data_IF_961575364498
#
_entry.id   IF_961575364498
#
_cell.length_a   1.000
_cell.length_b   1.000
_cell.length_c   1.000
_cell.angle_alpha   90.00
_cell.angle_beta   90.00
_cell.angle_gamma   90.00
#
_symmetry.space_group_name_H-M   'P 1'
#
loop_
_entity.id
_entity.type
_entity.pdbx_description
1 polymer ?
#
# COMPACT_ATOMS: atom_id res chain seq x y z
N UNK A 1 -25.49 56.81 38.67
CA UNK A 1 -25.45 55.73 38.81
C UNK A 1 -25.42 54.82 37.90
N UNK A 2 -23.96 54.76 36.99
CA UNK A 2 -23.82 53.36 36.53
C UNK A 2 -22.48 53.69 36.50
N UNK A 3 -21.28 53.37 36.67
CA UNK A 3 -19.81 53.26 36.63
C UNK A 3 -20.07 51.86 36.30
N UNK A 4 -19.68 51.49 34.69
CA UNK A 4 -19.53 50.39 34.41
C UNK A 4 -18.21 50.25 33.62
N UNK A 5 -17.72 48.88 34.12
CA UNK A 5 -16.29 48.48 33.51
C UNK A 5 -15.32 48.50 33.11
N UNK A 6 -14.46 49.58 34.13
CA UNK A 6 -12.85 49.80 33.90
C UNK A 6 -12.48 48.38 34.97
N UNK A 7 -12.74 47.69 35.21
CA UNK A 7 -12.28 46.46 36.00
C UNK A 7 -12.83 45.27 35.20
N UNK A 8 -12.82 45.46 33.59
CA UNK A 8 -13.22 44.56 33.22
C UNK A 8 -11.96 44.11 31.98
N UNK A 9 -11.26 44.81 32.09
CA UNK A 9 -10.04 44.26 31.20
C UNK A 9 -8.90 44.10 32.25
N UNK A 10 -8.61 42.83 32.60
CA UNK A 10 -7.34 42.56 33.01
C UNK A 10 -5.74 43.01 32.76
N UNK A 11 -5.61 43.68 31.77
CA UNK A 11 -4.43 43.85 31.17
C UNK A 11 -3.78 45.13 31.71
N UNK A 12 -4.30 46.48 32.85
CA UNK A 12 -3.69 46.95 33.18
C UNK A 12 -3.25 46.83 35.20
N UNK A 13 -1.85 47.04 35.20
CA UNK A 13 -1.75 47.26 36.66
C UNK A 13 -2.04 48.39 37.62
N UNK A 14 -2.64 49.43 36.69
CA UNK A 14 -2.93 50.57 37.04
C UNK A 14 -4.33 50.96 37.38
N UNK A 15 -4.76 50.36 36.31
CA UNK A 15 -6.42 50.87 36.69
C UNK A 15 -6.88 51.65 35.32
N UNK A 16 -5.89 52.56 35.14
CA UNK A 16 -6.24 53.70 34.02
C UNK A 16 -6.56 52.93 32.55
N UNK A 17 -7.08 53.91 31.76
CA UNK A 17 -7.79 53.51 30.64
C UNK A 17 -7.19 53.66 29.44
N UNK A 18 -6.67 52.75 29.00
CA UNK A 18 -5.40 52.71 27.79
C UNK A 18 -4.36 51.46 28.48
N UNK A 19 -4.60 51.11 29.49
CA UNK A 19 -3.04 50.40 30.01
C UNK A 19 -2.92 49.34 29.36
N UNK A 20 -2.29 48.25 28.80
CA UNK A 20 -2.01 47.08 28.77
C UNK A 20 -0.26 46.44 28.77
N UNK A 21 0.05 46.41 30.14
CA UNK A 21 1.24 46.43 30.61
C UNK A 21 1.30 44.74 30.77
N UNK A 22 0.39 44.94 31.07
CA UNK A 22 -0.59 42.93 32.09
C UNK A 22 -0.04 41.86 30.26
N UNK A 23 -1.28 42.83 29.81
CA UNK A 23 -0.84 42.11 27.92
C UNK A 23 0.45 42.17 26.82
N UNK A 24 0.90 43.37 27.15
CA UNK A 24 2.66 42.78 26.76
C UNK A 24 3.40 41.81 27.71
N UNK A 25 2.97 42.13 29.06
CA UNK A 25 3.98 40.87 29.70
C UNK A 25 3.49 39.72 29.04
N UNK A 26 2.29 39.16 29.30
CA UNK A 26 1.53 37.77 28.20
C UNK A 26 1.94 37.55 26.83
N UNK A 27 2.04 39.17 25.95
CA UNK A 27 2.84 38.67 24.72
C UNK A 27 4.56 38.71 25.02
N UNK A 28 5.35 39.06 26.02
CA UNK A 28 6.65 38.89 26.48
C UNK A 28 6.93 37.49 26.97
N UNK A 29 5.88 37.09 27.45
CA UNK A 29 6.11 35.57 27.92
C UNK A 29 6.60 34.46 26.73
N UNK A 30 6.14 34.62 25.02
CA UNK A 30 7.06 33.85 24.00
C UNK A 30 8.14 34.29 23.78
N UNK A 31 8.62 35.07 23.99
CA UNK A 31 10.12 35.15 23.88
C UNK A 31 10.77 35.39 25.08
N UNK A 32 10.12 35.06 26.05
CA UNK A 32 10.96 34.56 27.70
C UNK A 32 11.52 33.45 27.65
N UNK A 33 12.78 32.74 27.85
CA UNK A 33 13.21 31.82 28.06
C UNK A 33 13.31 31.37 28.95
N UNK A 34 12.79 29.95 28.92
CA UNK A 34 12.14 28.62 29.93
C UNK A 34 13.47 28.22 30.45
N UNK A 35 13.35 28.11 31.80
CA UNK A 35 14.77 27.21 32.09
C UNK A 35 15.27 26.13 31.00
N UNK A 36 16.75 26.09 30.58
CA UNK A 36 17.41 25.63 29.21
C UNK A 36 17.22 26.28 28.38
N UNK A 37 17.20 27.46 28.16
CA UNK A 37 17.69 28.65 27.23
C UNK A 37 16.84 28.77 25.93
N UNK A 38 15.68 27.71 25.85
CA UNK A 38 14.71 27.90 24.93
C UNK A 38 13.10 28.58 24.94
N UNK A 39 12.90 29.35 24.18
CA UNK A 39 11.93 30.28 24.08
C UNK A 39 10.91 29.05 23.52
N UNK A 40 9.45 29.41 24.52
CA UNK A 40 8.08 28.10 24.28
C UNK A 40 8.10 28.33 22.69
N UNK A 41 8.00 29.09 21.75
CA UNK A 41 8.07 29.19 20.33
C UNK A 41 9.21 27.76 19.63
N UNK A 42 9.98 28.32 20.18
CA UNK A 42 11.19 27.30 19.65
C UNK A 42 11.26 25.71 19.80
N UNK A 43 10.55 25.51 21.34
CA UNK A 43 10.26 24.26 22.02
C UNK A 43 8.80 23.90 20.96
N UNK A 44 8.04 24.47 20.78
CA UNK A 44 6.85 24.63 19.71
C UNK A 44 7.43 23.58 18.15
N UNK A 45 8.13 24.19 17.63
CA UNK A 45 8.72 24.17 16.22
C UNK A 45 9.78 23.09 16.39
N UNK A 46 10.48 22.38 17.47
CA UNK A 46 11.28 21.75 18.04
C UNK A 46 10.51 20.38 17.11
N UNK A 47 9.08 20.31 18.22
CA UNK A 47 8.51 19.56 18.60
C UNK A 47 7.70 18.51 17.08
N UNK A 48 7.48 19.72 16.62
CA UNK A 48 6.44 20.11 15.30
C UNK A 48 7.24 19.46 14.14
N UNK A 49 8.49 19.73 13.77
CA UNK A 49 10.03 20.08 13.59
C UNK A 49 10.32 17.93 13.60
N UNK A 50 9.75 17.74 14.53
CA UNK A 50 10.34 16.47 14.95
C UNK A 50 9.11 14.97 14.30
N UNK A 51 8.22 15.45 14.78
CA UNK A 51 7.03 15.11 14.73
C UNK A 51 6.79 14.87 12.69
N UNK A 52 7.07 16.40 12.09
CA UNK A 52 6.80 15.75 10.71
C UNK A 52 8.23 15.34 10.16
N UNK A 53 9.18 15.22 10.72
CA UNK A 53 10.34 13.97 10.04
C UNK A 53 9.92 13.04 10.15
N UNK A 54 9.25 12.44 11.30
CA UNK A 54 8.76 11.01 11.61
C UNK A 54 7.94 10.40 11.02
N UNK A 55 6.74 11.53 10.42
CA UNK A 55 5.92 11.34 10.04
C UNK A 55 6.29 10.89 8.40
N UNK A 56 7.39 12.30 7.49
CA UNK A 56 7.73 11.78 6.47
C UNK A 56 8.24 10.58 6.51
N UNK A 57 9.43 10.19 7.35
CA UNK A 57 10.05 8.75 6.97
C UNK A 57 9.67 7.56 7.21
N UNK A 58 8.43 7.77 8.38
CA UNK A 58 7.02 6.56 8.50
C UNK A 58 6.33 6.43 6.95
N UNK A 59 6.08 7.77 6.06
CA UNK A 59 5.70 7.46 5.07
C UNK A 59 5.74 7.04 3.84
N UNK A 60 7.66 7.47 3.78
CA UNK A 60 8.78 6.83 2.71
C UNK A 60 8.68 5.68 3.27
N UNK A 61 8.90 4.80 4.30
CA UNK A 61 9.18 3.37 4.85
C UNK A 61 8.05 2.73 4.28
N UNK A 62 6.58 3.04 4.49
CA UNK A 62 5.30 2.17 4.08
C UNK A 62 5.27 2.39 2.51
N UNK A 63 5.94 3.45 2.08
CA UNK A 63 5.63 3.60 0.40
C UNK A 63 6.70 2.12 -0.21
N UNK A 64 7.78 2.59 0.69
CA UNK A 64 8.94 1.42 -0.02
C UNK A 64 8.69 0.10 0.30
N UNK A 65 7.85 -0.02 1.43
CA UNK A 65 7.23 -1.98 1.57
C UNK A 65 6.43 -2.15 0.82
N UNK A 66 5.24 -0.99 0.10
CA UNK A 66 3.87 -1.45 -0.49
C UNK A 66 4.97 -1.43 -2.14
N UNK A 67 6.05 -1.12 -2.84
CA UNK A 67 6.41 -1.07 -3.64
C UNK A 67 6.96 -2.23 -3.54
N UNK A 68 7.72 -3.10 -2.73
CA UNK A 68 8.09 -4.35 -2.70
C UNK A 68 7.57 -5.08 -2.63
N UNK A 69 6.40 -5.27 -2.05
CA UNK A 69 5.44 -6.23 -2.10
C UNK A 69 4.18 -6.27 -3.26
N UNK A 70 4.60 -5.04 -4.18
CA UNK A 70 3.81 -4.45 -5.36
C UNK A 70 4.41 -5.56 -6.37
N UNK A 71 5.99 -5.59 -6.19
CA UNK A 71 6.58 -6.22 -7.35
C UNK A 71 6.95 -7.77 -6.70
N UNK A 72 6.85 -8.56 -5.87
CA UNK A 72 6.58 -9.67 -5.66
C UNK A 72 5.47 -10.46 -5.90
N UNK A 73 4.08 -9.59 -6.19
CA UNK A 73 3.04 -9.94 -6.48
C UNK A 73 3.25 -10.18 -7.67
N UNK A 74 3.46 -9.06 -8.72
CA UNK A 74 3.88 -9.08 -9.93
C UNK A 74 4.55 -10.85 -10.20
N UNK A 75 5.77 -10.18 -9.57
CA UNK A 75 6.95 -11.71 -10.40
C UNK A 75 6.18 -12.99 -9.39
N UNK A 76 4.88 -13.22 -8.59
CA UNK A 76 4.47 -14.15 -8.35
C UNK A 76 3.04 -14.50 -9.37
N UNK A 77 2.57 -13.25 -9.67
CA UNK A 77 1.74 -13.22 -11.05
C UNK A 77 2.59 -13.74 -12.42
N UNK A 78 3.75 -13.15 -13.18
CA UNK A 78 4.89 -13.79 -13.60
C UNK A 78 4.94 -15.02 -13.88
N UNK A 79 5.10 -15.83 -12.39
CA UNK A 79 5.20 -17.23 -12.29
C UNK A 79 4.29 -17.89 -12.30
N UNK A 80 2.89 -17.87 -12.00
CA UNK A 80 1.70 -18.50 -11.66
C UNK A 80 0.95 -17.87 -13.35
N UNK A 81 1.68 -17.28 -13.87
CA UNK A 81 0.58 -16.97 -15.30
C UNK A 81 0.76 -17.59 -16.15
N UNK A 82 -0.26 -18.56 -16.21
CA UNK A 82 -0.60 -19.79 -16.94
C UNK A 82 -0.42 -19.03 -18.07
N UNK A 83 0.50 -19.93 -19.28
CA UNK A 83 0.56 -19.07 -20.40
C UNK A 83 -0.22 -19.36 -21.56
N UNK A 84 -1.56 -18.60 -21.90
CA UNK A 84 -2.38 -18.90 -23.02
C UNK A 84 -1.84 -19.88 -23.99
N UNK A 85 -0.60 -19.46 -24.60
CA UNK A 85 -0.08 -20.05 -25.83
C UNK A 85 0.77 -21.10 -25.23
N UNK A 86 1.32 -21.50 -23.97
CA UNK A 86 1.43 -22.69 -23.73
C UNK A 86 0.27 -23.62 -23.48
N UNK A 87 -0.93 -22.88 -23.11
CA UNK A 87 -2.24 -23.78 -22.98
C UNK A 87 -2.85 -24.39 -24.23
N UNK A 88 -2.66 -22.99 -25.07
CA UNK A 88 -3.06 -23.77 -26.52
C UNK A 88 -2.28 -24.66 -27.21
N UNK A 89 -0.81 -24.62 -26.89
CA UNK A 89 -0.26 -25.30 -27.52
C UNK A 89 -0.41 -27.02 -26.55
N UNK A 90 -0.40 -27.20 -25.18
CA UNK A 90 -0.96 -28.16 -24.32
C UNK A 90 -1.93 -28.98 -25.21
N UNK A 91 -2.74 -27.96 -25.58
CA UNK A 91 -4.27 -28.47 -26.24
C UNK A 91 -4.04 -29.39 -27.34
N UNK A 92 -3.54 -28.18 -27.84
CA UNK A 92 -3.07 -29.21 -29.80
C UNK A 92 -2.43 -30.16 -29.80
N UNK A 93 -1.41 -30.74 -28.68
CA UNK A 93 -0.43 -31.49 -28.37
C UNK A 93 -1.39 -32.89 -27.92
N UNK A 94 -2.53 -32.72 -26.59
CA UNK A 94 -3.39 -33.38 -26.68
C UNK A 94 -4.48 -33.99 -27.62
N UNK A 95 -5.19 -32.79 -28.56
CA UNK A 95 -5.74 -33.38 -29.25
C UNK A 95 -5.06 -33.86 -30.62
N UNK A 96 -3.90 -33.58 -30.94
CA UNK A 96 -2.85 -34.64 -31.75
C UNK A 96 -2.60 -36.17 -31.00
N UNK A 97 -2.00 -36.00 -29.77
CA UNK A 97 -1.86 -37.20 -29.25
C UNK A 97 -3.43 -38.20 -29.72
N UNK A 98 -4.99 -37.82 -28.71
CA UNK A 98 -5.73 -38.37 -29.10
C UNK A 98 -6.03 -38.52 -30.80
N UNK A 99 -5.89 -38.00 -31.26
CA UNK A 99 -6.41 -38.10 -33.23
C UNK A 99 -5.29 -39.32 -33.68
N UNK A 100 -4.04 -39.57 -33.33
CA UNK A 100 -3.10 -40.64 -32.84
C UNK A 100 -3.49 -42.15 -32.40
N UNK A 101 -3.99 -41.71 -30.86
CA UNK A 101 -4.74 -42.83 -30.65
C UNK A 101 -6.21 -43.37 -31.36
N UNK A 102 -6.42 -42.80 -31.53
CA UNK A 102 -7.66 -43.19 -32.16
C UNK A 102 -7.42 -44.01 -33.85
N UNK A 103 -6.49 -43.73 -34.50
CA UNK A 103 -5.50 -44.22 -35.77
C UNK A 103 -4.86 -45.15 -35.37
N UNK A 104 -4.51 -45.01 -34.27
CA UNK A 104 -3.69 -46.70 -33.66
C UNK A 104 -4.94 -47.73 -33.06
N UNK A 105 -6.38 -47.50 -32.80
CA UNK A 105 -7.01 -48.05 -32.23
C UNK A 105 -8.07 -48.68 -33.24
N UNK A 106 -7.79 -47.62 -34.75
CA UNK A 106 -8.66 -48.34 -36.14
C UNK A 106 -7.76 -49.21 -36.81
N UNK A 107 -6.57 -49.36 -36.66
CA UNK A 107 -5.26 -49.74 -36.87
C UNK A 107 -5.45 -51.51 -36.62
N UNK A 108 -5.43 -51.27 -34.95
CA UNK A 108 -5.90 -52.65 -34.34
C UNK A 108 -7.09 -52.92 -35.08
N UNK A 109 -8.08 -52.85 -34.57
CA UNK A 109 -9.62 -53.20 -35.44
C UNK A 109 -9.36 -54.06 -37.20
N UNK A 110 -8.36 -52.89 -37.60
CA UNK A 110 -8.08 -53.72 -38.71
C UNK A 110 -7.66 -54.76 -39.01
N UNK A 111 -6.20 -54.87 -38.25
CA UNK A 111 -5.55 -56.68 -37.56
C UNK A 111 -6.46 -57.45 -37.60
N UNK A 112 -7.31 -57.01 -36.24
CA UNK A 112 -8.42 -58.23 -35.63
C UNK A 112 -9.61 -58.87 -37.07
N UNK A 113 -10.03 -57.56 -37.65
CA UNK A 113 -10.46 -58.07 -38.84
C UNK A 113 -9.89 -59.25 -39.18
N UNK A 114 -8.89 -58.98 -39.84
CA UNK A 114 -7.48 -59.63 -41.00
C UNK A 114 -7.64 -61.18 -39.78
N UNK A 115 -7.45 -60.92 -39.16
CA UNK A 115 -7.00 -62.22 -38.58
C UNK A 115 -8.16 -63.17 -37.99
N UNK A 116 -9.51 -62.68 -37.87
CA UNK A 116 -10.50 -62.92 -38.05
C UNK A 116 -10.91 -63.81 -39.52
N UNK A 117 -10.91 -62.98 -40.63
CA UNK A 117 -11.43 -63.43 -41.90
C UNK A 117 -10.50 -64.75 -42.28
N UNK A 118 -8.57 -64.79 -41.43
CA UNK A 118 -7.60 -65.98 -41.90
C UNK A 118 -7.98 -66.87 -41.17
N UNK A 119 -9.19 -66.79 -40.19
CA UNK A 119 -9.18 -68.09 -38.66
C UNK A 119 -10.33 -68.37 -38.62
N UNK A 120 -11.72 -67.89 -39.83
CA UNK A 120 -12.73 -68.60 -40.02
C UNK A 120 -12.17 -69.70 -41.64
N UNK A 121 -11.72 -69.53 -42.30
CA UNK A 121 -11.35 -70.26 -43.55
C UNK A 121 -10.59 -71.67 -43.49
N UNK A 122 -10.60 -71.80 -42.04
CA UNK A 122 -9.81 -72.82 -41.46
C UNK A 122 -10.77 -74.39 -41.47
N UNK A 123 -11.94 -74.11 -41.24
CA UNK A 123 -13.20 -75.20 -40.75
C UNK A 123 -14.59 -74.89 -41.99
#
# INVERSE_FOLDING_TARGET
>A
MRRIQSAMVAASLSGAIGDGDVAQQIAALKETSLSGGRTVNQLYRDLIGDLAGASSTSQKQAAASKLVVDQFTTQQQAMSGVSLDEEMTNMIKFQQAYSACARVITTMDEMLDALMRTGIVGR
#
